data_IF_695057488181
#
_entry.id   IF_695057488181
#
_cell.length_a   1.000
_cell.length_b   1.000
_cell.length_c   1.000
_cell.angle_alpha   90.00
_cell.angle_beta   90.00
_cell.angle_gamma   90.00
#
_symmetry.space_group_name_H-M   'P 1'
#
loop_
_entity.id
_entity.type
_entity.pdbx_description
1 polymer ?
#
# COMPACT_ATOMS: atom_id res chain seq x y z
N UNK A 1 4.37 -22.78 -17.02
CA UNK A 1 4.73 -21.48 -17.40
C UNK A 1 6.32 -21.24 -17.55
N UNK A 2 6.52 -20.73 -19.19
CA UNK A 2 8.22 -20.10 -19.03
C UNK A 2 9.06 -19.91 -18.14
N UNK A 3 9.96 -19.83 -17.56
CA UNK A 3 10.44 -19.35 -16.96
C UNK A 3 11.12 -17.94 -17.31
N UNK A 4 10.80 -17.03 -17.08
CA UNK A 4 10.70 -15.61 -17.59
C UNK A 4 12.02 -15.53 -17.07
N UNK A 5 13.98 -15.38 -17.86
CA UNK A 5 14.84 -14.96 -16.86
C UNK A 5 15.20 -14.07 -17.05
N UNK A 6 15.26 -13.56 -15.78
CA UNK A 6 15.82 -11.60 -15.92
C UNK A 6 17.29 -12.16 -16.31
N UNK A 7 18.35 -11.27 -16.63
CA UNK A 7 19.21 -10.95 -16.35
C UNK A 7 19.82 -10.12 -15.78
N UNK A 8 21.11 -10.66 -14.69
CA UNK A 8 21.96 -9.41 -13.60
C UNK A 8 22.26 -8.01 -14.46
N UNK A 9 21.75 -7.04 -13.70
CA UNK A 9 22.02 -5.46 -14.38
C UNK A 9 23.62 -5.42 -14.31
N UNK A 10 24.08 -4.73 -14.99
CA UNK A 10 25.47 -3.88 -15.09
C UNK A 10 25.57 -3.75 -13.32
N UNK A 11 26.63 -4.19 -13.56
CA UNK A 11 27.69 -4.26 -12.18
C UNK A 11 27.71 -5.66 -10.97
N UNK A 12 26.24 -6.13 -11.51
CA UNK A 12 26.30 -6.85 -10.09
C UNK A 12 26.94 -7.39 -9.71
N UNK A 13 27.81 -8.12 -10.30
CA UNK A 13 29.25 -9.18 -9.83
C UNK A 13 30.43 -8.13 -9.68
N UNK A 14 30.29 -6.81 -9.63
CA UNK A 14 31.62 -6.21 -9.27
C UNK A 14 31.84 -5.90 -7.99
N UNK A 15 33.01 -6.00 -7.64
CA UNK A 15 33.29 -5.81 -6.19
C UNK A 15 32.51 -4.71 -5.29
N UNK A 16 32.02 -3.60 -6.70
CA UNK A 16 31.55 -2.67 -5.81
C UNK A 16 29.97 -2.73 -5.11
N UNK A 17 29.66 -3.77 -5.38
CA UNK A 17 28.25 -4.51 -4.98
C UNK A 17 28.68 -4.74 -3.42
N UNK A 18 29.70 -5.58 -3.37
CA UNK A 18 30.11 -6.22 -2.08
C UNK A 18 29.89 -5.20 -0.88
N UNK A 19 30.69 -3.86 -1.64
CA UNK A 19 30.70 -2.84 -0.82
C UNK A 19 29.90 -2.11 -0.17
N UNK A 20 28.54 -2.21 -0.91
CA UNK A 20 27.41 -1.63 -1.21
C UNK A 20 27.01 -2.39 0.10
N UNK A 21 26.63 -3.95 0.11
CA UNK A 21 26.25 -4.49 0.85
C UNK A 21 26.34 -4.25 1.93
N UNK A 22 27.84 -4.40 2.10
CA UNK A 22 28.61 -4.44 3.34
C UNK A 22 28.27 -2.89 4.60
N UNK A 23 28.38 -2.10 3.38
CA UNK A 23 27.30 -0.22 4.13
C UNK A 23 26.25 -0.33 4.28
N UNK A 24 25.64 -1.29 4.09
CA UNK A 24 23.88 -1.82 4.05
C UNK A 24 23.82 -2.63 5.59
N UNK A 25 24.91 -3.54 5.90
CA UNK A 25 24.81 -4.38 6.64
C UNK A 25 24.12 -3.83 7.89
N UNK A 26 23.17 -4.46 9.05
CA UNK A 26 22.64 -4.09 10.33
C UNK A 26 23.39 -3.77 11.23
N UNK A 27 23.07 -2.59 11.41
CA UNK A 27 23.53 -1.69 12.43
C UNK A 27 22.59 -2.40 14.11
N UNK A 28 23.54 -2.70 15.59
CA UNK A 28 22.52 -3.18 16.35
C UNK A 28 21.78 -1.86 16.86
N UNK A 29 20.72 -1.84 16.19
CA UNK A 29 19.43 -0.86 16.83
C UNK A 29 18.95 -1.29 17.88
N UNK A 30 19.32 -0.40 18.93
CA UNK A 30 18.71 -0.48 20.51
C UNK A 30 17.40 0.05 20.63
N UNK A 31 16.27 -0.50 20.48
CA UNK A 31 15.07 -0.09 20.33
C UNK A 31 14.05 0.07 21.13
N UNK A 32 13.92 1.39 21.83
CA UNK A 32 13.61 1.14 23.38
C UNK A 32 11.79 1.28 23.23
N UNK A 33 11.07 0.89 21.90
CA UNK A 33 9.81 0.68 22.04
C UNK A 33 9.34 -0.37 20.93
N UNK A 34 8.89 -1.22 21.15
CA UNK A 34 8.90 -2.65 20.18
C UNK A 34 6.85 -2.54 19.98
N UNK A 35 6.74 -1.32 19.15
CA UNK A 35 5.14 -1.16 19.12
C UNK A 35 4.39 -2.57 18.11
N UNK A 36 2.74 -2.50 18.10
CA UNK A 36 2.12 -3.21 17.16
C UNK A 36 2.23 -2.61 16.26
N UNK A 37 2.57 -3.13 14.45
CA UNK A 37 2.13 -2.18 13.21
C UNK A 37 1.41 -3.19 12.61
N UNK A 38 0.42 -2.03 12.07
CA UNK A 38 -1.01 -2.87 11.74
C UNK A 38 -0.66 -1.63 10.20
N UNK A 39 -0.80 -2.20 9.34
CA UNK A 39 -0.78 -1.84 7.82
C UNK A 39 -2.27 -2.12 7.10
N UNK A 40 -2.90 -1.25 6.86
CA UNK A 40 -4.44 -1.62 6.25
C UNK A 40 -4.41 -0.95 5.19
N UNK A 41 -4.04 -1.47 4.09
CA UNK A 41 -3.87 -1.10 2.75
C UNK A 41 -5.53 -1.41 1.90
N UNK A 42 -6.01 -0.31 2.16
CA UNK A 42 -7.60 -0.54 1.61
C UNK A 42 -7.80 -0.40 0.18
N UNK A 43 -8.70 -0.76 -0.24
CA UNK A 43 -9.11 -1.42 -1.51
C UNK A 43 -9.21 0.11 -2.26
N UNK A 44 -8.49 0.61 -3.27
CA UNK A 44 -9.03 1.97 -4.25
C UNK A 44 -9.61 3.09 -3.07
N UNK A 45 -9.01 3.17 -2.33
CA UNK A 45 -9.22 4.42 -1.17
C UNK A 45 -8.58 5.68 -1.71
N UNK A 46 -9.18 6.51 -2.31
CA UNK A 46 -8.62 7.74 -2.80
C UNK A 46 -9.94 8.64 -2.72
N UNK A 47 -9.26 10.14 -2.62
CA UNK A 47 -10.22 11.35 -2.12
C UNK A 47 -11.47 11.61 -3.34
N UNK A 48 -12.39 11.20 -3.05
CA UNK A 48 -12.98 11.38 -4.13
C UNK A 48 -13.63 13.24 -4.51
N UNK A 49 -13.47 13.88 -3.23
CA UNK A 49 -13.49 15.24 -3.43
C UNK A 49 -12.66 16.31 -4.18
N UNK A 50 -11.49 15.69 -4.78
CA UNK A 50 -10.67 16.54 -5.35
C UNK A 50 -11.23 16.39 -7.23
N UNK A 51 -12.32 15.49 -7.08
CA UNK A 51 -12.96 15.65 -8.38
C UNK A 51 -13.56 17.15 -8.61
N UNK A 52 -13.46 18.07 -9.64
CA UNK A 52 -14.10 19.29 -9.41
C UNK A 52 -15.17 19.20 -10.20
N UNK A 53 -16.02 20.21 -9.82
CA UNK A 53 -17.74 20.35 -10.52
C UNK A 53 -18.43 19.42 -10.20
N UNK A 54 -18.11 18.88 -8.57
CA UNK A 54 -19.28 18.28 -7.60
C UNK A 54 -19.36 18.81 -6.50
N UNK A 55 -20.54 17.92 -6.07
CA UNK A 55 -21.47 18.68 -4.35
C UNK A 55 -21.57 17.43 -3.77
N UNK A 56 -20.68 17.11 -2.83
CA UNK A 56 -21.54 16.09 -1.82
C UNK A 56 -22.33 15.95 -0.97
N UNK A 57 -22.87 15.66 -0.42
CA UNK A 57 -24.19 15.87 0.49
C UNK A 57 -23.61 15.90 1.69
N UNK A 58 -21.90 15.11 2.23
CA UNK A 58 -20.83 15.30 3.59
C UNK A 58 -20.15 14.85 3.11
N UNK A 59 -19.22 15.28 3.82
CA UNK A 59 -17.97 14.72 3.42
C UNK A 59 -17.67 13.28 4.33
N UNK A 60 -17.06 12.58 2.39
CA UNK A 60 -16.65 11.02 2.21
C UNK A 60 -15.83 10.62 3.66
N UNK A 61 -14.78 11.46 3.92
CA UNK A 61 -13.79 10.88 4.37
C UNK A 61 -13.26 11.87 5.45
N UNK A 62 -14.24 12.19 7.10
CA UNK A 62 -13.91 13.48 7.52
C UNK A 62 -12.46 13.02 8.72
N UNK A 63 -12.49 11.59 9.31
CA UNK A 63 -11.62 11.06 9.97
C UNK A 63 -10.65 11.22 9.58
N UNK A 64 -10.65 10.19 8.35
CA UNK A 64 -9.24 10.03 8.06
C UNK A 64 -8.34 11.26 7.59
N UNK A 65 -9.13 12.79 7.34
CA UNK A 65 -8.39 14.11 7.36
C UNK A 65 -8.36 14.98 8.95
N UNK A 66 -9.19 14.11 9.35
CA UNK A 66 -8.48 15.04 10.61
C UNK A 66 -7.20 14.40 11.68
N UNK A 67 -6.92 12.65 10.88
CA UNK A 67 -5.50 12.65 11.57
C UNK A 67 -4.67 12.59 10.49
N UNK A 68 -4.67 13.49 9.08
CA UNK A 68 -3.83 14.07 8.29
C UNK A 68 -3.45 15.17 9.21
N UNK A 69 -4.47 15.93 9.90
CA UNK A 69 -3.94 17.23 10.84
C UNK A 69 -2.84 17.27 11.60
N UNK A 70 -3.05 15.77 12.06
CA UNK A 70 -2.86 16.03 13.54
C UNK A 70 -1.52 15.07 13.74
N UNK A 71 -1.62 13.97 12.76
CA UNK A 71 -0.18 12.60 12.27
C UNK A 71 0.27 12.93 11.30
N UNK A 72 1.48 12.04 10.96
CA UNK A 72 2.34 11.82 9.84
C UNK A 72 1.36 11.62 8.90
N UNK A 73 1.71 11.67 7.40
CA UNK A 73 0.24 11.60 6.29
C UNK A 73 1.43 12.38 5.31
N UNK A 74 0.52 11.54 3.87
CA UNK A 74 1.10 12.65 2.79
C UNK A 74 0.17 11.78 1.63
N UNK A 75 1.01 11.57 0.37
CA UNK A 75 0.51 10.55 -0.80
C UNK A 75 1.61 9.85 -1.08
N UNK A 76 0.89 8.54 -1.34
CA UNK A 76 1.59 7.59 -1.92
C UNK A 76 1.68 7.54 -3.48
N UNK A 77 2.87 7.29 -4.50
CA UNK A 77 2.86 7.32 -5.85
C UNK A 77 2.93 5.62 -6.01
N UNK A 78 1.56 4.89 -5.93
CA UNK A 78 1.68 3.51 -6.38
C UNK A 78 1.76 2.97 -8.34
N UNK A 79 2.23 1.82 -7.79
CA UNK A 79 2.45 1.71 -9.25
C UNK A 79 1.38 1.27 -10.19
N UNK A 80 0.22 1.21 -9.87
CA UNK A 80 -1.00 0.88 -10.58
C UNK A 80 -1.85 1.57 -10.17
N UNK A 81 -3.07 1.52 -11.77
CA UNK A 81 -4.18 2.16 -11.90
C UNK A 81 -5.36 1.47 -11.84
N UNK A 82 -6.57 1.21 -11.01
CA UNK A 82 -7.67 0.79 -10.81
C UNK A 82 -7.53 -0.94 -10.81
N UNK A 83 -6.36 -1.50 -10.47
CA UNK A 83 -6.46 -2.97 -10.45
C UNK A 83 -5.19 -3.06 -10.17
N UNK A 84 -4.37 -4.93 -9.82
CA UNK A 84 -3.45 -5.36 -9.95
C UNK A 84 -3.21 -4.86 -8.07
N UNK A 85 -3.71 -4.50 -7.54
CA UNK A 85 -3.35 -4.58 -5.85
C UNK A 85 -2.46 -5.21 -5.55
N UNK A 86 -1.78 -6.47 -5.80
CA UNK A 86 -0.63 -7.29 -5.21
C UNK A 86 0.52 -6.47 -5.70
N UNK A 87 0.61 -5.55 -6.97
CA UNK A 87 1.74 -4.69 -6.79
C UNK A 87 2.07 -3.57 -5.91
N UNK A 88 0.96 -3.34 -5.57
CA UNK A 88 1.23 -1.87 -4.51
C UNK A 88 1.88 -2.51 -3.19
N UNK A 89 0.79 -3.92 -2.95
CA UNK A 89 0.92 -5.07 -1.76
C UNK A 89 2.82 -5.21 -1.86
N UNK A 90 3.36 -5.78 -2.58
CA UNK A 90 4.79 -6.31 -3.40
C UNK A 90 5.68 -5.21 -2.81
N UNK A 91 5.29 -3.92 -3.21
CA UNK A 91 5.68 -2.74 -2.92
C UNK A 91 6.57 -2.26 -1.92
N UNK A 92 5.23 -1.90 -0.99
CA UNK A 92 5.12 -2.01 0.41
C UNK A 92 6.06 -3.04 1.32
N UNK A 93 5.31 -4.19 0.88
CA UNK A 93 6.35 -5.41 1.85
C UNK A 93 7.40 -5.52 1.63
N UNK A 94 8.50 -5.36 0.37
CA UNK A 94 9.80 -5.90 0.43
C UNK A 94 10.37 -4.50 0.11
N UNK A 95 10.08 -3.45 -0.01
CA UNK A 95 10.58 -2.21 -0.83
C UNK A 95 11.23 -2.65 -1.92
N UNK A 96 11.12 -3.70 -2.90
CA UNK A 96 11.06 -3.99 -4.51
C UNK A 96 10.18 -2.70 -5.14
N UNK A 97 10.42 -2.32 -6.30
CA UNK A 97 9.60 -1.50 -7.40
C UNK A 97 9.02 -2.39 -8.02
N UNK A 98 7.94 -2.26 -9.03
CA UNK A 98 7.65 -2.90 -9.89
C UNK A 98 7.93 -2.72 -11.32
N UNK A 99 8.49 -1.19 -11.25
CA UNK A 99 9.30 -0.30 -12.38
C UNK A 99 10.18 -0.92 -12.73
N UNK A 100 10.92 -1.54 -12.06
CA UNK A 100 12.46 -2.35 -12.50
C UNK A 100 12.11 -4.10 -12.82
N UNK A 101 10.83 -4.20 -13.18
CA UNK A 101 10.51 -5.47 -13.64
C UNK A 101 9.84 -4.96 -14.98
N UNK A 102 9.55 -6.17 -15.77
CA UNK A 102 9.29 -6.02 -17.31
C UNK A 102 7.60 -5.35 -17.39
N UNK A 103 7.22 -4.29 -17.91
CA UNK A 103 6.34 -4.10 -18.19
C UNK A 103 4.94 -5.08 -18.43
N UNK A 104 4.01 -4.99 -17.44
CA UNK A 104 3.11 -5.84 -17.38
C UNK A 104 3.17 -6.79 -15.94
N UNK A 105 3.80 -6.46 -15.39
CA UNK A 105 4.21 -7.55 -14.28
C UNK A 105 3.76 -7.51 -13.52
N UNK A 106 2.88 -8.86 -12.68
CA UNK A 106 2.06 -9.05 -11.78
C UNK A 106 3.72 -9.59 -11.06
N UNK A 107 3.20 -9.49 -9.66
CA UNK A 107 4.87 -9.67 -8.65
C UNK A 107 5.22 -10.75 -8.56
N UNK A 108 3.78 -10.75 -7.44
CA UNK A 108 3.90 -12.03 -7.03
C UNK A 108 3.56 -13.09 -7.75
N UNK A 109 2.82 -13.10 -9.00
CA UNK A 109 2.49 -14.48 -9.73
C UNK A 109 3.90 -14.46 -10.27
N UNK A 110 4.68 -14.04 -10.94
CA UNK A 110 5.76 -13.97 -11.78
C UNK A 110 7.29 -14.21 -10.80
N UNK A 111 7.48 -13.80 -9.67
CA UNK A 111 8.95 -13.38 -9.15
C UNK A 111 8.66 -14.05 -7.72
N UNK A 112 7.46 -13.59 -7.05
CA UNK A 112 7.41 -14.53 -5.58
C UNK A 112 7.32 -15.91 -5.72
N UNK A 113 8.14 -16.43 -5.66
CA UNK A 113 8.20 -18.20 -6.08
C UNK A 113 9.35 -19.18 -4.99
N UNK A 114 9.97 -18.07 -4.45
CA UNK A 114 10.89 -19.29 -3.12
C UNK A 114 10.77 -17.60 -1.98
N UNK A 115 10.98 -18.66 -0.82
CA UNK A 115 11.10 -17.30 0.75
C UNK A 115 12.11 -16.23 -0.12
N UNK A 116 11.86 -14.65 0.28
CA UNK A 116 11.85 -13.41 -0.17
C UNK A 116 11.85 -12.64 1.15
N UNK A 117 13.13 -11.73 1.20
CA UNK A 117 12.47 -10.68 2.76
C UNK A 117 11.58 -9.89 2.44
N UNK A 118 11.00 -9.51 3.33
CA UNK A 118 9.71 -8.18 3.77
C UNK A 118 9.54 -7.83 5.01
N UNK A 119 8.93 -7.43 5.26
CA UNK A 119 8.51 -6.98 6.86
C UNK A 119 8.12 -7.86 7.58
N UNK A 120 7.15 -8.52 6.68
CA UNK A 120 6.86 -9.90 7.55
C UNK A 120 7.89 -10.61 7.91
N UNK A 121 8.65 -11.06 7.20
CA UNK A 121 10.14 -11.36 7.36
C UNK A 121 11.28 -11.16 8.60
N UNK A 122 11.55 -9.57 7.96
CA UNK A 122 12.21 -8.83 9.17
C UNK A 122 11.59 -8.53 10.68
N UNK A 123 10.60 -8.38 10.77
CA UNK A 123 9.47 -8.21 11.70
C UNK A 123 9.73 -9.95 12.80
N UNK A 124 9.19 -10.50 12.01
CA UNK A 124 9.17 -12.17 12.65
C UNK A 124 10.51 -12.33 13.25
N UNK A 125 11.68 -12.32 12.65
CA UNK A 125 13.17 -12.20 13.06
C UNK A 125 13.35 -11.81 14.20
N UNK A 126 12.53 -10.63 14.23
CA UNK A 126 12.73 -9.53 15.61
C UNK A 126 11.78 -9.59 16.82
N UNK A 127 11.37 -11.25 16.55
CA UNK A 127 10.38 -11.63 17.63
C UNK A 127 9.01 -11.12 17.45
N UNK A 128 8.58 -10.42 16.73
CA UNK A 128 6.70 -10.21 16.02
C UNK A 128 6.36 -11.62 15.60
N UNK A 129 4.78 -11.71 16.16
CA UNK A 129 4.07 -12.31 15.88
C UNK A 129 3.39 -11.73 14.01
N UNK A 130 3.45 -12.67 13.08
CA UNK A 130 3.13 -11.77 11.71
C UNK A 130 1.97 -12.49 11.40
N UNK A 131 1.25 -11.71 10.54
CA UNK A 131 -0.66 -12.07 10.73
C UNK A 131 -0.50 -10.92 9.19
N UNK A 132 -1.35 -12.03 7.97
CA UNK A 132 -1.76 -10.82 7.38
C UNK A 132 -3.23 -11.32 7.05
N UNK A 133 -3.98 -10.62 6.92
CA UNK A 133 -5.36 -10.67 6.59
C UNK A 133 -6.32 -10.25 5.05
N UNK A 134 -6.56 -10.79 4.92
CA UNK A 134 -7.77 -10.43 3.39
C UNK A 134 -8.66 -10.82 3.64
N UNK A 135 -9.91 -9.90 3.41
CA UNK A 135 -11.67 -10.04 3.07
C UNK A 135 -11.92 -10.69 1.62
N UNK A 136 -11.32 -11.36 1.07
CA UNK A 136 -11.68 -12.23 -0.12
C UNK A 136 -10.54 -13.63 -0.27
N UNK A 137 -11.17 -14.49 -1.18
CA UNK A 137 -9.97 -15.37 -1.44
C UNK A 137 -8.75 -15.64 -1.23
N UNK A 138 -8.35 -16.37 -0.32
CA UNK A 138 -6.72 -16.80 -0.12
C UNK A 138 -5.73 -17.08 -1.28
N UNK A 139 -6.63 -17.95 -2.77
CA UNK A 139 -6.02 -17.91 -3.63
C UNK A 139 -5.76 -16.83 -5.14
N UNK A 140 -6.42 -15.86 -3.97
CA UNK A 140 -6.21 -14.56 -5.17
C UNK A 140 -4.99 -13.91 -5.54
N UNK A 141 -4.33 -13.68 -6.22
CA UNK A 141 -3.32 -13.22 -6.62
C UNK A 141 -2.20 -13.84 -6.30
N UNK A 142 -2.77 -15.57 -5.12
CA UNK A 142 -1.54 -16.49 -5.04
C UNK A 142 -0.73 -15.55 -3.74
N UNK A 143 -1.88 -15.72 -2.96
CA UNK A 143 -1.74 -15.19 -1.18
C UNK A 143 -1.12 -16.01 -0.85
N UNK A 144 -2.30 -17.26 -0.95
CA UNK A 144 -1.80 -18.30 0.20
C UNK A 144 -0.32 -18.56 -0.13
N UNK A 145 0.48 -18.93 -1.41
CA UNK A 145 1.72 -19.20 -1.61
C UNK A 145 2.52 -18.18 -1.13
N UNK A 146 2.58 -16.65 -1.21
CA UNK A 146 3.25 -15.53 -1.49
C UNK A 146 3.47 -14.92 -0.18
N UNK A 147 2.50 -15.40 1.41
CA UNK A 147 2.18 -15.19 2.21
C UNK A 147 3.35 -16.22 3.07
N UNK A 148 3.12 -17.56 2.56
CA UNK A 148 4.29 -18.40 3.30
C UNK A 148 5.55 -18.17 2.77
N UNK A 149 5.84 -17.51 1.55
CA UNK A 149 7.10 -17.12 0.90
C UNK A 149 7.61 -15.68 2.01
N UNK A 150 6.73 -14.93 2.28
CA UNK A 150 7.28 -13.51 2.99
C UNK A 150 7.19 -13.80 4.16
N UNK A 151 6.92 -15.27 5.02
CA UNK A 151 6.89 -15.76 6.30
C UNK A 151 6.43 -15.10 7.56
N UNK A 152 4.77 -15.15 6.86
CA UNK A 152 3.67 -14.51 7.41
C UNK A 152 3.51 -15.86 8.56
N UNK A 153 3.33 -16.13 9.71
CA UNK A 153 3.31 -16.96 10.70
C UNK A 153 1.71 -17.22 10.30
N UNK A 154 0.62 -16.13 10.13
CA UNK A 154 -0.62 -17.12 9.93
C UNK A 154 -1.48 -15.84 8.34
N UNK A 155 -2.15 -16.73 7.96
CA UNK A 155 -2.84 -16.05 6.71
C UNK A 155 -4.12 -15.85 7.27
N UNK A 156 -5.16 -14.99 7.72
CA UNK A 156 -6.79 -14.86 7.25
C UNK A 156 -7.59 -14.75 6.13
N UNK A 157 -7.86 -15.36 6.17
CA UNK A 157 -8.66 -14.92 4.59
C UNK A 157 -10.29 -15.12 4.43
N UNK A 158 -11.42 -14.83 3.83
CA UNK A 158 -12.68 -14.96 3.64
C UNK A 158 -12.64 -15.89 4.23
N UNK A 159 -12.68 -17.61 4.66
CA UNK A 159 -13.12 -18.17 5.17
C UNK A 159 -12.53 -17.93 6.86
N UNK A 160 -12.16 -17.22 7.58
CA UNK A 160 -11.91 -17.11 8.45
C UNK A 160 -13.05 -15.85 9.23
N UNK A 161 -13.69 -15.20 8.34
CA UNK A 161 -14.97 -14.18 8.58
C UNK A 161 -16.16 -15.35 9.03
N UNK A 162 -16.59 -14.90 10.27
CA UNK A 162 -17.73 -15.84 10.24
C UNK A 162 -18.76 -14.84 10.25
N UNK A 163 -19.76 -15.08 9.91
CA UNK A 163 -21.14 -14.83 9.51
C UNK A 163 -20.95 -12.83 8.99
N UNK A 164 -20.05 -12.42 8.16
CA UNK A 164 -19.43 -11.17 7.84
C UNK A 164 -20.79 -10.49 7.45
N UNK A 165 -20.63 -9.21 7.92
CA UNK A 165 -21.60 -7.86 7.28
C UNK A 165 -21.10 -7.61 5.76
N UNK A 166 -21.65 -7.70 4.96
CA UNK A 166 -21.14 -7.25 3.37
C UNK A 166 -21.66 -6.13 3.11
N UNK A 167 -20.64 -5.43 2.42
CA UNK A 167 -20.99 -4.23 1.29
C UNK A 167 -20.97 -4.61 0.55
N UNK A 168 -22.40 -4.34 -0.42
CA UNK A 168 -22.66 -4.88 -1.74
C UNK A 168 -22.51 -6.33 -1.77
N UNK A 169 -21.39 -6.80 -2.70
CA UNK A 169 -20.68 -7.69 -3.26
C UNK A 169 -19.22 -8.78 -2.01
N UNK A 170 -19.25 -7.43 -1.14
CA UNK A 170 -17.62 -7.95 -0.34
C UNK A 170 -18.26 -7.73 0.95
N UNK A 171 -17.01 -8.35 1.83
CA UNK A 171 -17.00 -8.13 3.22
C UNK A 171 -16.55 -6.97 3.45
N UNK A 172 -17.48 -5.99 4.43
CA UNK A 172 -17.10 -4.62 5.28
C UNK A 172 -15.95 -4.71 5.80
N UNK A 173 -15.42 -3.35 5.46
CA UNK A 173 -14.39 -3.11 5.93
C UNK A 173 -13.91 -3.48 7.44
N UNK A 174 -15.32 -2.67 7.93
CA UNK A 174 -15.29 -2.68 9.46
C UNK A 174 -15.16 -4.31 9.84
N UNK A 175 -15.05 -5.49 9.29
CA UNK A 175 -15.01 -6.50 9.43
C UNK A 175 -13.75 -6.75 9.72
N UNK A 176 -12.70 -5.95 8.62
CA UNK A 176 -11.85 -6.62 8.43
C UNK A 176 -10.79 -5.39 9.94
N UNK A 177 -11.56 -4.67 10.43
CA UNK A 177 -10.55 -3.69 11.66
C UNK A 177 -11.21 -4.80 12.58
N UNK A 178 -12.84 -5.15 12.45
CA UNK A 178 -12.53 -6.27 13.75
C UNK A 178 -12.02 -7.29 13.88
N UNK A 179 -11.44 -8.23 12.80
CA UNK A 179 -10.62 -9.20 12.87
C UNK A 179 -9.31 -8.59 12.93
N UNK A 180 -8.81 -7.42 13.08
CA UNK A 180 -7.48 -6.74 13.54
C UNK A 180 -7.30 -6.84 15.19
N UNK A 181 -8.74 -6.11 15.42
CA UNK A 181 -8.56 -6.43 16.94
C UNK A 181 -8.81 -7.55 17.58
N UNK A 182 -9.59 -8.75 16.85
CA UNK A 182 -9.20 -9.95 17.57
C UNK A 182 -7.88 -10.46 17.60
N UNK A 183 -6.92 -10.33 16.04
CA UNK A 183 -5.66 -10.79 16.44
C UNK A 183 -4.84 -10.18 17.30
N UNK A 184 -5.02 -8.96 17.56
CA UNK A 184 -4.54 -8.17 18.82
C UNK A 184 -4.66 -8.58 19.97
N UNK A 185 -6.44 -8.80 20.19
CA UNK A 185 -6.90 -9.22 21.59
C UNK A 185 -6.19 -10.91 21.66
N UNK A 186 -5.51 -11.56 20.96
CA UNK A 186 -5.01 -13.33 20.96
C UNK A 186 -3.77 -12.85 21.15
N UNK A 187 -2.81 -12.30 20.71
CA UNK A 187 -1.23 -12.09 20.60
C UNK A 187 -0.67 -11.71 22.26
N UNK A 188 0.25 -12.15 22.43
CA UNK A 188 0.75 -12.35 23.79
C UNK A 188 2.49 -11.36 23.98
N UNK A 189 2.48 -10.57 22.36
CA UNK A 189 3.96 -9.88 22.20
C UNK A 189 3.36 -8.69 20.62
N UNK A 190 4.76 -7.99 20.85
CA UNK A 190 4.02 -7.43 19.74
C UNK A 190 3.90 -7.93 18.09
N UNK A 191 2.58 -7.56 17.64
CA UNK A 191 2.16 -8.18 16.42
C UNK A 191 2.79 -7.18 14.85
N UNK A 192 2.73 -7.76 13.81
CA UNK A 192 2.75 -7.25 12.52
C UNK A 192 1.58 -7.78 12.03
N UNK A 193 0.58 -7.15 11.84
CA UNK A 193 -0.34 -6.96 10.72
C UNK A 193 -0.40 -6.73 9.44
N UNK A 194 -0.70 -7.16 8.67
CA UNK A 194 -0.47 -6.56 7.16
C UNK A 194 -2.36 -7.01 6.45
N UNK A 195 -3.11 -6.28 6.52
CA UNK A 195 -4.38 -6.32 5.93
C UNK A 195 -4.82 -5.52 4.74
N UNK A 196 -5.07 -6.68 3.67
CA UNK A 196 -5.75 -5.69 2.37
C UNK A 196 -6.99 -5.94 2.21
N UNK A 197 -8.39 -4.41 2.47
CA UNK A 197 -9.42 -4.87 2.07
C UNK A 197 -9.60 -5.12 0.50
N UNK A 198 -11.46 -5.33 0.76
CA UNK A 198 -11.88 -5.80 -0.70
C UNK A 198 -13.34 -4.84 -0.85
N UNK A 199 -13.72 -4.06 -0.23
CA UNK A 199 -15.17 -3.68 0.46
C UNK A 199 -15.61 -2.56 -0.91
N UNK A 200 -14.52 -2.27 -0.98
CA UNK A 200 -14.36 -0.57 -2.22
C UNK A 200 -14.07 -0.83 -3.81
N UNK A 201 -14.13 -2.52 -4.45
CA UNK A 201 -13.84 -3.32 -4.96
C UNK A 201 -14.93 -2.43 -5.87
N UNK A 202 -14.10 -2.07 -7.51
CA UNK A 202 -15.40 -1.99 -8.79
C UNK A 202 -16.42 -3.39 -9.08
N UNK A 203 -17.25 -3.22 -9.90
CA UNK A 203 -17.37 -1.71 -10.70
C UNK A 203 -18.83 -1.23 -9.94
N UNK A 204 -18.57 -0.18 -10.15
CA UNK A 204 -19.35 0.90 -9.11
C UNK A 204 -20.88 0.91 -9.96
N UNK A 205 -21.68 0.42 -10.65
CA UNK A 205 -22.51 0.40 -11.25
C UNK A 205 -23.49 -0.43 -11.63
N UNK A 206 -23.24 -1.77 -10.60
CA UNK A 206 -24.16 -2.75 -10.60
C UNK A 206 -24.85 -2.86 -9.38
N UNK A 207 -24.13 -2.49 -8.46
CA UNK A 207 -25.24 -3.14 -6.90
C UNK A 207 -25.10 -1.75 -6.31
N UNK A 208 -26.22 -1.27 -5.52
CA UNK A 208 -26.17 0.12 -4.96
C UNK A 208 -26.42 -0.20 -3.77
N UNK A 209 -26.09 1.16 -3.39
CA UNK A 209 -26.18 1.08 -1.25
C UNK A 209 -27.59 1.68 -1.49
N UNK A 210 -28.62 0.54 -0.60
CA UNK A 210 -29.95 0.92 -0.51
C UNK A 210 -30.38 1.73 -0.29
N UNK A 211 -29.96 2.49 0.76
CA UNK A 211 -30.33 3.80 2.17
C UNK A 211 -28.74 4.66 2.70
N UNK A 212 -28.14 4.19 2.98
CA UNK A 212 -27.00 5.10 3.68
C UNK A 212 -26.02 5.23 2.64
N UNK A 213 -26.26 6.11 1.52
CA UNK A 213 -25.24 6.84 0.60
C UNK A 213 -25.19 8.41 0.82
N UNK A 214 -23.82 8.24 0.21
CA UNK A 214 -23.22 9.22 -0.28
C UNK A 214 -24.00 10.28 -1.44
N UNK A 215 -24.51 11.11 -1.48
CA UNK A 215 -25.33 11.53 -2.48
C UNK A 215 -24.04 12.59 -3.14
N UNK A 216 -23.79 12.71 -4.55
CA UNK A 216 -22.94 13.24 -5.45
C UNK A 216 -23.77 14.22 -6.62
N UNK A 217 -24.04 15.33 -6.56
CA UNK A 217 -24.67 16.09 -7.40
C UNK A 217 -24.54 17.03 -8.69
N UNK A 218 -24.69 17.84 -9.54
CA UNK A 218 -24.05 18.15 -10.30
C UNK A 218 -23.43 17.49 -11.62
N UNK A 219 -23.57 16.25 -11.69
CA UNK A 219 -23.37 15.65 -13.17
C UNK A 219 -24.30 14.97 -14.01
N UNK A 220 -23.90 14.14 -15.16
CA UNK A 220 -24.73 13.04 -16.03
C UNK A 220 -25.06 12.14 -14.83
N UNK A 221 -26.63 11.32 -14.91
CA UNK A 221 -26.89 10.56 -14.23
C UNK A 221 -26.47 9.22 -13.65
N UNK A 222 -25.65 8.58 -14.93
CA UNK A 222 -25.01 7.60 -14.99
C UNK A 222 -23.31 7.31 -14.03
N UNK A 223 -23.03 8.71 -14.36
CA UNK A 223 -21.61 9.32 -13.61
C UNK A 223 -22.17 9.00 -12.21
N UNK A 224 -23.40 9.81 -11.60
CA UNK A 224 -23.48 10.67 -10.39
C UNK A 224 -23.92 9.14 -9.71
N UNK A 225 -24.43 7.86 -10.65
CA UNK A 225 -24.66 6.52 -10.10
C UNK A 225 -23.43 5.99 -9.35
N UNK A 226 -22.29 5.94 -9.78
CA UNK A 226 -20.78 5.38 -9.70
C UNK A 226 -20.11 6.24 -8.37
N UNK A 227 -20.19 7.54 -9.02
CA UNK A 227 -19.76 8.14 -7.66
C UNK A 227 -20.63 8.36 -6.60
N UNK A 228 -21.66 8.08 -6.40
CA UNK A 228 -22.48 8.26 -5.11
C UNK A 228 -22.11 6.35 -4.62
N UNK A 229 -21.89 5.41 -4.88
CA UNK A 229 -21.70 4.15 -4.81
C UNK A 229 -20.01 4.50 -4.08
N UNK A 230 -19.07 4.47 -4.84
CA UNK A 230 -17.75 4.93 -4.69
C UNK A 230 -17.43 6.03 -3.31
N UNK A 231 -18.27 7.10 -3.74
CA UNK A 231 -18.08 7.89 -2.20
C UNK A 231 -18.42 7.39 -0.74
N UNK A 232 -19.70 5.73 -0.85
CA UNK A 232 -20.42 5.60 0.27
C UNK A 232 -19.24 4.42 0.77
N UNK A 233 -18.51 3.65 0.07
CA UNK A 233 -17.41 2.56 0.18
C UNK A 233 -16.65 3.64 0.87
N UNK A 234 -15.90 4.83 0.03
CA UNK A 234 -14.92 5.60 0.85
C UNK A 234 -15.61 5.96 2.51
N UNK A 235 -16.69 6.42 2.65
CA UNK A 235 -17.35 6.64 3.67
C UNK A 235 -17.04 5.69 4.69
N UNK A 236 -17.86 4.01 4.44
CA UNK A 236 -17.28 3.23 5.21
C UNK A 236 -15.98 2.56 5.94
N UNK A 237 -15.37 3.19 4.70
CA UNK A 237 -13.74 2.67 4.95
C UNK A 237 -13.14 3.69 5.62
N UNK A 238 -13.48 5.02 5.68
CA UNK A 238 -13.31 6.33 7.24
C UNK A 238 -13.61 5.84 8.16
N UNK A 239 -14.97 5.51 8.75
CA UNK A 239 -15.88 4.47 9.55
C UNK A 239 -15.17 3.33 10.29
N UNK A 240 -14.32 2.40 9.81
CA UNK A 240 -13.67 1.25 9.74
C UNK A 240 -12.64 2.00 10.33
N UNK A 241 -11.98 2.98 9.54
CA UNK A 241 -10.87 3.63 10.21
C UNK A 241 -10.21 4.42 11.81
N UNK A 242 -11.85 4.45 11.41
CA UNK A 242 -12.24 5.16 13.14
C UNK A 242 -12.55 4.62 13.97
N UNK A 243 -13.06 3.20 13.73
CA UNK A 243 -13.64 2.24 14.86
C UNK A 243 -12.13 1.56 15.31
N UNK A 244 -11.37 1.05 14.01
CA UNK A 244 -9.57 0.49 14.57
C UNK A 244 -8.80 1.67 15.42
N UNK A 245 -8.87 3.14 15.20
CA UNK A 245 -8.00 4.15 16.23
C UNK A 245 -8.53 4.32 17.61
N UNK A 246 -10.25 4.20 17.18
CA UNK A 246 -10.39 4.66 18.73
C UNK A 246 -10.39 3.74 19.44
N UNK A 247 -10.01 1.91 19.23
CA UNK A 247 -10.00 1.13 19.98
C UNK A 247 -8.91 1.15 20.31
N UNK A 248 -7.80 1.10 19.30
CA UNK A 248 -5.80 1.62 19.93
C UNK A 248 -5.67 2.79 20.45
N UNK A 249 -6.42 3.81 20.52
CA UNK A 249 -6.39 4.67 21.60
C UNK A 249 -6.73 4.51 23.25
N UNK A 250 -7.48 3.39 23.49
CA UNK A 250 -7.89 2.87 24.75
C UNK A 250 -7.09 1.93 25.54
N UNK A 251 -5.62 1.86 24.52
CA UNK A 251 -4.87 0.14 24.53
C UNK A 251 -3.48 0.76 25.36
N UNK A 252 -3.03 0.89 26.10
CA UNK A 252 -1.78 1.29 26.41
C UNK A 252 -0.52 0.41 25.96
N UNK A 253 -0.76 -0.16 25.02
CA UNK A 253 0.22 -1.26 24.16
C UNK A 253 0.75 -0.27 23.04
N UNK A 254 1.93 0.30 22.57
CA UNK A 254 2.39 1.15 21.85
C UNK A 254 1.90 0.66 20.33
N UNK A 255 1.31 1.08 19.60
CA UNK A 255 1.03 0.35 18.22
C UNK A 255 1.09 1.45 17.64
N UNK A 256 1.45 0.95 15.83
CA UNK A 256 0.98 2.31 14.89
C UNK A 256 0.49 2.07 13.98
N UNK A 257 -0.56 2.48 13.17
CA UNK A 257 -1.61 2.09 12.63
C UNK A 257 -0.74 2.84 11.19
N UNK A 258 -1.01 2.44 10.06
CA UNK A 258 -0.43 2.96 8.82
C UNK A 258 -1.76 2.56 7.57
N UNK A 259 -2.62 3.72 7.50
CA UNK A 259 -3.74 3.29 6.33
C UNK A 259 -3.19 4.25 5.33
N UNK A 260 -3.74 3.34 4.05
CA UNK A 260 -3.34 4.26 2.53
C UNK A 260 -3.93 3.18 1.55
N UNK A 261 -4.10 3.73 0.31
CA UNK A 261 -5.16 3.14 -0.66
C UNK A 261 -3.84 2.04 -1.24
N UNK A 262 -4.36 1.51 -2.49
CA UNK A 262 -3.69 0.59 -3.04
C UNK A 262 -3.79 1.48 -4.42
N UNK A 263 -4.52 1.90 -4.99
CA UNK A 263 -4.78 2.91 -6.29
C UNK A 263 -6.07 3.64 -6.47
N UNK A 264 -6.49 4.20 -7.75
CA UNK A 264 -7.34 5.29 -7.79
C UNK A 264 -8.70 4.06 -8.20
N UNK A 265 -9.66 4.69 -8.03
CA UNK A 265 -10.51 3.42 -8.48
C UNK A 265 -11.34 3.61 -10.30
N UNK A 266 -11.63 2.91 -10.94
CA UNK A 266 -12.33 3.21 -12.12
C UNK A 266 -13.68 3.84 -11.88
N UNK A 267 -13.78 5.14 -11.89
CA UNK A 267 -14.97 5.94 -12.03
C UNK A 267 -15.59 6.32 -13.35
N UNK A 268 -15.70 4.73 -13.78
CA UNK A 268 -16.54 4.39 -15.44
C UNK A 268 -15.41 4.18 -16.55
N UNK A 269 -16.17 3.92 -17.55
CA UNK A 269 -15.65 3.17 -18.41
C UNK A 269 -14.56 4.20 -19.29
N UNK A 270 -13.37 4.01 -19.28
CA UNK A 270 -12.10 4.71 -20.30
C UNK A 270 -11.82 6.03 -19.39
N UNK A 271 -11.98 6.15 -18.18
CA UNK A 271 -11.70 7.19 -17.40
C UNK A 271 -13.21 8.34 -17.18
N UNK A 272 -13.74 8.10 -18.40
CA UNK A 272 -15.18 9.29 -17.74
C UNK A 272 -15.29 9.96 -16.78
N UNK A 273 -15.34 9.06 -15.71
CA UNK A 273 -16.02 10.11 -14.27
C UNK A 273 -14.68 11.18 -14.03
N UNK A 274 -13.57 11.02 -14.50
CA UNK A 274 -12.12 12.27 -14.26
C UNK A 274 -12.38 12.80 -15.47
N UNK A 275 -12.42 12.76 -16.44
CA UNK A 275 -12.50 13.85 -18.02
C UNK A 275 -13.87 14.33 -17.83
N UNK A 276 -15.10 14.11 -17.28
CA UNK A 276 -16.27 14.78 -17.43
C UNK A 276 -16.00 15.89 -16.18
N UNK A 277 -15.66 15.60 -15.22
CA UNK A 277 -15.49 16.39 -14.15
C UNK A 277 -14.00 17.56 -14.03
N UNK A 278 -13.29 17.57 -15.45
CA UNK A 278 -12.09 17.86 -15.82
C UNK A 278 -10.98 17.86 -14.98
N UNK A 279 -11.21 16.78 -13.88
CA UNK A 279 -10.01 16.82 -13.51
C UNK A 279 -8.65 16.17 -14.40
N UNK A 280 -9.43 15.21 -15.33
CA UNK A 280 -8.14 14.97 -16.47
C UNK A 280 -8.51 15.53 -18.02
N UNK A 281 -8.25 16.24 -18.23
CA UNK A 281 -8.22 17.23 -19.73
C UNK A 281 -8.56 15.98 -20.85
N UNK A 282 -7.88 14.51 -20.77
CA UNK A 282 -8.19 13.60 -21.95
C UNK A 282 -8.12 12.04 -21.44
N UNK A 283 -8.98 11.70 -21.92
CA UNK A 283 -9.27 9.93 -21.29
C UNK A 283 -7.98 9.17 -22.15
N UNK A 284 -7.35 9.37 -22.79
CA UNK A 284 -5.93 8.08 -23.38
C UNK A 284 -4.84 8.40 -22.51
N UNK A 285 -4.35 7.88 -22.00
CA UNK A 285 -2.82 7.99 -21.36
C UNK A 285 -1.70 8.55 -21.95
N UNK A 286 -1.91 8.53 -23.46
CA UNK A 286 -0.91 8.14 -24.11
C UNK A 286 -0.78 10.15 -24.56
N UNK A 287 -1.86 11.05 -24.23
CA UNK A 287 -1.70 12.52 -23.72
C UNK A 287 -1.75 12.88 -22.44
N UNK A 288 -1.65 12.22 -21.65
CA UNK A 288 -0.99 12.59 -20.56
C UNK A 288 0.23 13.42 -20.32
N UNK A 289 0.01 14.25 -19.54
CA UNK A 289 1.05 15.04 -19.28
C UNK A 289 1.41 14.97 -17.71
N UNK A 290 2.94 15.23 -17.15
CA UNK A 290 3.40 14.62 -16.17
C UNK A 290 2.13 14.57 -14.66
N UNK A 291 1.63 15.92 -14.49
CA UNK A 291 1.03 15.99 -13.68
C UNK A 291 -0.26 15.08 -13.56
N UNK A 292 -0.56 14.67 -14.71
CA UNK A 292 -1.90 14.05 -15.34
C UNK A 292 -1.13 12.51 -14.46
N UNK A 293 -0.17 12.10 -14.99
CA UNK A 293 0.40 10.81 -14.31
C UNK A 293 0.81 11.12 -12.43
N UNK A 294 1.17 12.02 -12.29
CA UNK A 294 1.26 12.23 -11.07
C UNK A 294 -0.25 12.39 -10.19
N UNK A 295 -1.08 13.17 -10.40
CA UNK A 295 -2.63 12.76 -10.39
C UNK A 295 -3.06 11.54 -9.75
N UNK A 296 -3.09 10.72 -11.47
CA UNK A 296 -3.93 9.45 -10.84
C UNK A 296 -2.93 8.52 -10.16
N UNK A 297 -1.48 8.53 -10.06
CA UNK A 297 -0.80 7.24 -9.45
C UNK A 297 -0.87 7.93 -7.90
N UNK A 298 -1.36 8.68 -7.68
CA UNK A 298 -1.12 9.50 -5.90
C UNK A 298 -2.89 8.89 -5.34
N UNK A 299 -2.10 8.23 -4.31
CA UNK A 299 -3.26 7.60 -3.25
C UNK A 299 -2.76 7.97 -1.85
N UNK A 300 -3.75 8.51 -1.14
CA UNK A 300 -3.46 9.27 0.36
C UNK A 300 -2.80 8.07 1.55
N UNK A 301 -2.13 8.48 2.42
CA UNK A 301 -1.76 7.79 3.56
C UNK A 301 -1.74 8.46 4.89
N UNK A 302 -2.27 7.56 6.11
CA UNK A 302 -1.81 8.13 7.26
C UNK A 302 -1.06 7.47 8.32
N UNK A 303 -0.23 7.78 9.27
CA UNK A 303 0.42 7.15 9.97
C UNK A 303 -0.04 7.28 11.14
N UNK A 304 -0.57 6.96 11.94
CA UNK A 304 -1.02 7.09 13.32
C UNK A 304 -0.15 6.41 14.78
N UNK A 305 -0.07 6.54 15.85
CA UNK A 305 0.56 5.93 16.83
C UNK A 305 -0.31 6.59 18.14
N UNK A 306 0.04 5.96 19.07
CA UNK A 306 -0.78 6.12 20.33
C UNK A 306 0.14 6.60 21.44
N UNK A 307 1.78 6.74 21.07
CA UNK A 307 2.98 7.03 22.24
C UNK A 307 3.42 7.80 21.66
N UNK A 308 3.58 8.51 20.85
CA UNK A 308 4.16 9.70 20.27
C UNK A 308 3.47 11.05 19.74
N UNK A 309 4.06 12.35 19.54
CA UNK A 309 3.74 13.42 19.39
C UNK A 309 4.53 13.84 18.17
N UNK A 310 5.36 12.92 17.46
CA UNK A 310 6.26 13.11 16.24
C UNK A 310 5.46 13.14 14.98
N UNK A 311 5.19 14.17 14.20
CA UNK A 311 4.23 14.10 12.71
C UNK A 311 5.15 14.37 11.64
N UNK A 312 5.30 14.11 10.54
CA UNK A 312 5.98 14.29 9.60
C UNK A 312 4.46 14.93 8.47
N UNK A 313 4.01 15.83 8.26
CA UNK A 313 3.01 16.16 7.10
C UNK A 313 3.95 16.12 5.61
N UNK A 314 2.32 15.94 4.71
CA UNK A 314 2.68 16.47 3.16
C UNK A 314 3.88 15.89 2.91
N UNK A 315 4.22 14.54 3.13
CA UNK A 315 5.40 13.46 2.65
C UNK A 315 4.15 12.78 1.46
N UNK A 316 5.49 12.88 0.49
CA UNK A 316 5.35 11.85 -0.88
C UNK A 316 6.52 11.48 -1.27
N UNK A 317 5.99 10.15 -1.35
CA UNK A 317 6.92 8.63 -1.63
C UNK A 317 6.56 7.53 -2.98
N UNK A 318 7.12 7.18 -3.42
CA UNK A 318 6.64 5.56 -3.90
C UNK A 318 6.66 4.48 -3.17
N UNK A 319 5.14 4.05 -3.01
CA UNK A 319 5.00 2.61 -2.43
C UNK A 319 5.95 1.73 -1.73
N UNK A 320 7.01 2.23 -2.72
CA UNK A 320 8.18 0.98 -2.26
C UNK A 320 8.77 1.24 -1.22
N UNK A 321 8.74 2.92 -0.53
CA UNK A 321 9.42 3.41 0.11
C UNK A 321 8.65 3.26 1.60
N UNK A 322 7.57 3.66 1.47
CA UNK A 322 6.35 3.31 2.84
C UNK A 322 6.99 2.06 4.01
N UNK A 323 7.33 1.12 3.63
CA UNK A 323 7.39 0.25 4.61
C UNK A 323 9.00 0.76 5.39
N UNK A 324 9.75 0.43 4.46
CA UNK A 324 11.18 1.25 4.88
C UNK A 324 10.88 2.46 6.22
N UNK A 325 10.40 3.48 5.63
CA UNK A 325 9.71 4.57 6.27
C UNK A 325 9.90 4.36 7.74
N UNK A 326 8.65 3.82 7.85
CA UNK A 326 8.09 3.55 8.81
C UNK A 326 8.75 2.63 9.54
N UNK A 327 9.58 1.50 9.40
CA UNK A 327 10.68 1.06 10.27
C UNK A 327 11.68 1.65 10.74
N UNK A 328 12.35 2.97 9.92
CA UNK A 328 13.02 3.55 10.45
C UNK A 328 12.69 4.61 11.09
N UNK A 329 11.28 5.36 11.03
CA UNK A 329 10.89 6.25 11.74
C UNK A 329 10.62 5.44 13.30
N UNK A 330 10.15 4.28 13.94
CA UNK A 330 10.15 3.63 14.86
C UNK A 330 11.52 2.57 15.19
N UNK A 331 12.74 3.21 14.35
CA UNK A 331 13.93 2.74 14.64
C UNK A 331 13.88 1.16 14.78
N UNK A 332 12.97 0.52 14.10
CA UNK A 332 13.10 -1.44 13.95
C UNK A 332 14.21 -1.82 12.70
N UNK A 333 14.55 -2.96 13.32
CA UNK A 333 15.39 -3.63 11.95
C UNK A 333 14.44 -3.87 10.59
N UNK A 334 15.90 -3.74 9.39
CA UNK A 334 15.73 -3.15 8.30
C UNK A 334 16.29 -4.69 7.10
N UNK A 335 15.74 -4.69 5.93
CA UNK A 335 16.76 -5.24 5.43
C UNK A 335 17.67 -4.42 4.42
N UNK A 336 18.82 -4.90 3.36
CA UNK A 336 19.07 -3.76 3.35
C UNK A 336 18.86 -2.86 1.95
N UNK A 337 17.90 -3.20 1.09
CA UNK A 337 16.95 -2.77 0.45
C UNK A 337 16.69 -1.46 1.34
N UNK A 338 15.95 -1.75 2.20
CA UNK A 338 15.02 -0.75 3.52
C UNK A 338 16.19 0.29 3.83
N UNK A 339 17.19 0.14 4.26
CA UNK A 339 18.08 0.83 4.18
C UNK A 339 18.70 1.67 3.60
N UNK A 340 19.08 1.25 2.11
CA UNK A 340 19.06 1.94 1.43
C UNK A 340 17.99 3.29 0.78
N UNK A 341 16.99 2.78 1.13
CA UNK A 341 15.94 3.61 0.77
C UNK A 341 15.55 4.57 1.64
N UNK A 342 16.11 4.54 3.24
CA UNK A 342 16.09 5.82 3.72
C UNK A 342 17.46 6.34 3.93
N UNK A 343 18.60 5.87 3.49
CA UNK A 343 19.74 6.56 3.08
C UNK A 343 19.62 7.61 2.30
N UNK A 344 18.70 7.15 0.92
CA UNK A 344 18.25 8.13 -0.10
C UNK A 344 17.23 8.73 0.05
N UNK A 345 16.34 8.51 0.74
CA UNK A 345 15.08 9.67 0.56
C UNK A 345 15.21 10.71 1.24
N UNK A 346 16.39 11.80 0.02
CA UNK A 346 15.88 13.24 0.67
C UNK A 346 13.67 13.60 0.53
N UNK A 347 13.40 14.28 1.25
CA UNK A 347 12.55 14.58 1.20
C UNK A 347 11.32 14.25 -0.22
N UNK A 348 10.37 13.28 -0.72
CA UNK A 348 10.44 13.16 -1.84
C UNK A 348 10.50 12.44 -2.83
N UNK A 349 11.17 11.27 -2.66
CA UNK A 349 11.91 10.36 -3.65
C UNK A 349 10.96 9.11 -4.39
N UNK A 350 10.45 9.94 -5.13
CA UNK A 350 9.65 9.13 -6.35
C UNK A 350 10.62 8.33 -7.35
N UNK A 351 10.36 6.82 -8.36
CA UNK A 351 11.19 6.48 -8.96
C UNK A 351 9.96 5.84 -10.51
N UNK A 352 9.48 6.64 -11.58
CA UNK A 352 9.09 5.99 -12.07
C UNK A 352 10.27 5.90 -13.92
N UNK A 353 10.74 4.56 -14.02
CA UNK A 353 11.37 4.40 -15.58
C UNK A 353 10.77 4.04 -16.44
N UNK A 354 10.13 5.07 -17.80
CA UNK A 354 9.04 4.92 -18.95
C UNK A 354 8.37 5.34 -18.76
N UNK A 355 7.23 6.18 -19.00
CA UNK A 355 7.48 7.08 -20.07
C UNK A 355 7.08 8.28 -19.84
N UNK A 356 7.85 9.34 -19.07
CA UNK A 356 8.33 10.81 -19.03
C UNK A 356 8.47 11.33 -17.79
N UNK A 357 8.83 10.85 -16.93
CA UNK A 357 9.81 11.35 -15.83
C UNK A 357 9.45 12.21 -14.78
N UNK A 358 9.20 11.23 -13.05
CA UNK A 358 9.20 11.77 -11.87
C UNK A 358 10.76 11.45 -11.15
N UNK A 359 11.91 12.62 -11.44
CA UNK A 359 13.07 11.71 -10.61
C UNK A 359 13.53 13.09 -9.57
N UNK A 360 13.51 12.54 -8.34
CA UNK A 360 14.61 12.91 -7.61
C UNK A 360 15.54 11.98 -7.18
N UNK A 361 15.51 10.68 -7.83
CA UNK A 361 16.99 10.20 -7.77
C UNK A 361 17.71 10.34 -8.40
N UNK A 362 19.07 10.24 -8.25
CA UNK A 362 20.04 9.91 -8.62
C UNK A 362 19.85 9.13 -10.15
N UNK A 363 20.62 8.92 -10.84
CA UNK A 363 20.93 8.00 -11.83
C UNK A 363 22.06 6.60 -11.32
N UNK A 364 22.99 7.34 -10.32
CA UNK A 364 23.44 6.44 -9.36
C UNK A 364 22.52 5.36 -8.68
N UNK A 365 22.20 6.24 -8.16
CA UNK A 365 21.31 5.52 -6.81
C UNK A 365 19.76 4.81 -7.35
N UNK A 366 19.61 5.28 -8.57
CA UNK A 366 18.32 3.94 -9.35
C UNK A 366 19.25 2.58 -9.91
N UNK A 367 20.34 2.89 -10.20
CA UNK A 367 20.91 1.83 -10.30
C UNK A 367 22.04 1.15 -9.13
N UNK A 368 22.32 1.56 -8.21
CA UNK A 368 22.53 0.61 -6.68
C UNK A 368 20.61 -0.48 -6.77
N UNK A 369 19.89 0.75 -6.66
CA UNK A 369 18.49 0.19 -6.37
C UNK A 369 18.27 -0.90 -6.98
N UNK A 370 18.68 -0.99 -7.98
CA UNK A 370 18.66 -1.88 -9.34
C UNK A 370 19.41 -3.16 -8.99
N UNK A 371 20.43 -3.18 -8.08
CA UNK A 371 21.46 -4.22 -8.05
C UNK A 371 20.54 -4.92 -7.01
N UNK A 372 20.44 -4.30 -5.82
CA UNK A 372 19.68 -4.54 -4.68
C UNK A 372 18.60 -5.42 -4.91
N UNK A 373 17.69 -5.17 -5.33
CA UNK A 373 16.15 -6.00 -5.80
C UNK A 373 16.74 -7.02 -6.91
N UNK A 374 17.36 -6.68 -7.89
CA UNK A 374 17.81 -8.00 -8.24
C UNK A 374 18.60 -9.15 -7.54
N UNK A 375 19.27 -8.78 -6.18
CA UNK A 375 20.09 -9.51 -5.47
C UNK A 375 18.86 -10.29 -4.82
N UNK A 376 17.45 -9.33 -3.92
CA UNK A 376 16.96 -9.55 -3.64
C UNK A 376 15.78 -11.19 -3.83
N UNK A 377 16.02 -10.44 -5.65
CA UNK A 377 14.45 -11.26 -6.11
C UNK A 377 14.87 -12.81 -6.89
N UNK A 378 16.36 -12.45 -7.10
CA UNK A 378 17.41 -13.36 -8.32
C UNK A 378 18.49 -13.81 -7.66
N UNK A 379 18.94 -13.11 -6.82
CA UNK A 379 20.27 -13.48 -6.35
C UNK A 379 20.15 -14.90 -5.37
N UNK A 380 21.60 -15.59 -5.57
CA UNK A 380 21.77 -17.12 -5.18
C UNK A 380 20.92 -18.07 -6.19
N UNK A 381 20.35 -17.67 -7.12
CA UNK A 381 20.19 -18.69 -8.65
C UNK A 381 21.17 -19.11 -9.22
N UNK A 382 22.36 -18.09 -9.14
CA UNK A 382 23.47 -19.07 -10.57
C UNK A 382 25.06 -19.33 -9.56
N UNK A 383 25.96 -19.64 -10.12
CA UNK A 383 26.66 -20.09 -9.47
C UNK A 383 27.78 -18.40 -8.82
N UNK A 384 28.06 -18.82 -7.93
CA UNK A 384 28.86 -17.85 -6.73
C UNK A 384 30.58 -17.87 -7.26
#
# INVERSE_FOLDING_TARGET
MQKVTIEPPDGYYDVTFNELLTQLKEEEIETEIRPNFIFVMNESFWDPTRLPNLTFSEDPMPFFRSLQKNHTSGELIVPVLGGSTANTEFEVLTGNSIHMLPQGSLAYSQFVNHPHPSLASTLKNNGYETVAIHSYHDWFYRRNEVYTFFDFDRFESYRSFKNPEYRRDFISDLEVSKQIIIEHQNSEGPLFIFAVTMQNHGPYNMRHYPEDRIEVTDMHEDITKVLNNYSTGVKDADDSLQLLVNYFRKIDDPTVIVFFGDHLPYLGAAYEGYTITGYLNDANPRFWEKDDYEKMYSVPFVIWDNFSDEKNADLRMSSSFLGAFVLEKYSQPQTPIMRFLNKTATKGAVVFSSRRDVNEFSLEDAKRYHLLQYDQLFGGQGPR
#
